data_IF_306880571404
#
_entry.id   IF_306880571404
#
_cell.length_a   1.000
_cell.length_b   1.000
_cell.length_c   1.000
_cell.angle_alpha   90.00
_cell.angle_beta   90.00
_cell.angle_gamma   90.00
#
_symmetry.space_group_name_H-M   'P 1'
#
loop_
_entity.id
_entity.type
_entity.pdbx_description
1 polymer ?
#
# COMPACT_ATOMS: atom_id res chain seq x y z
N UNK A 1 2.61 -14.57 14.94
CA UNK A 1 1.41 -15.12 13.98
C UNK A 1 0.09 -14.16 14.44
N UNK A 2 -0.35 -14.26 16.00
CA UNK A 2 -1.63 -13.84 16.69
C UNK A 2 -2.58 -12.97 15.80
N UNK A 3 -1.65 -11.95 15.88
CA UNK A 3 -2.12 -10.45 15.34
C UNK A 3 -2.86 -10.52 14.17
N UNK A 4 -2.14 -11.79 13.38
CA UNK A 4 -2.53 -11.97 12.08
C UNK A 4 -4.17 -12.96 12.13
N UNK A 5 -3.73 -13.77 12.71
CA UNK A 5 -5.17 -14.53 12.76
C UNK A 5 -6.45 -14.04 13.49
N UNK A 6 -6.11 -13.03 14.46
CA UNK A 6 -7.34 -11.86 15.39
C UNK A 6 -7.80 -11.58 14.07
N UNK A 7 -6.92 -10.43 13.57
CA UNK A 7 -7.40 -9.65 12.33
C UNK A 7 -7.84 -10.51 10.59
N UNK A 8 -7.82 -11.72 10.88
CA UNK A 8 -8.18 -12.58 9.64
C UNK A 8 -7.28 -12.49 8.10
N UNK A 9 -6.07 -11.72 8.69
CA UNK A 9 -5.17 -11.17 7.68
C UNK A 9 -3.92 -11.93 7.62
N UNK A 10 -3.61 -12.08 6.28
CA UNK A 10 -2.24 -12.45 5.65
C UNK A 10 -1.25 -11.58 6.28
N UNK A 11 -0.07 -12.30 7.19
CA UNK A 11 0.92 -11.54 7.51
C UNK A 11 1.78 -10.47 6.14
N UNK A 12 1.87 -10.82 5.25
CA UNK A 12 2.15 -9.49 4.52
C UNK A 12 0.99 -8.69 4.31
N UNK A 13 0.06 -8.88 3.97
CA UNK A 13 -0.78 -7.56 4.32
C UNK A 13 -0.85 -6.70 5.89
N UNK A 14 -0.56 -7.54 6.65
CA UNK A 14 -0.26 -6.82 8.06
C UNK A 14 0.68 -6.09 8.24
N UNK A 15 1.71 -6.54 7.30
CA UNK A 15 3.25 -5.70 7.28
C UNK A 15 2.80 -4.11 6.69
N UNK A 16 1.98 -4.47 5.04
CA UNK A 16 1.94 -3.43 4.24
C UNK A 16 0.78 -2.20 5.32
N UNK A 17 -0.07 -3.13 6.36
CA UNK A 17 -0.68 -1.97 6.99
C UNK A 17 -0.13 -1.51 7.93
N UNK A 18 1.24 -1.79 8.29
CA UNK A 18 2.02 -1.77 9.60
C UNK A 18 2.84 -0.11 8.69
N UNK A 19 3.35 -0.47 7.76
CA UNK A 19 3.56 0.76 6.84
C UNK A 19 2.99 1.88 6.47
N UNK A 20 1.46 1.41 6.06
CA UNK A 20 0.72 3.00 6.34
C UNK A 20 0.54 3.33 7.23
N UNK A 21 -0.01 2.77 8.52
CA UNK A 21 0.32 3.59 9.75
C UNK A 21 1.19 4.11 9.66
N UNK A 22 2.68 3.65 9.64
CA UNK A 22 4.15 4.26 9.87
C UNK A 22 4.03 5.86 8.73
N UNK A 23 3.38 5.43 7.86
CA UNK A 23 3.42 6.44 6.90
C UNK A 23 2.77 7.95 7.42
N UNK A 24 1.47 7.30 7.82
CA UNK A 24 0.60 8.27 8.55
C UNK A 24 0.52 8.89 9.75
N UNK A 25 1.61 8.31 10.16
CA UNK A 25 2.33 8.86 11.75
C UNK A 25 1.55 7.99 12.89
N UNK A 26 0.50 7.06 12.55
CA UNK A 26 -0.28 6.47 13.85
C UNK A 26 0.69 5.61 14.49
N UNK A 27 1.60 5.27 14.22
CA UNK A 27 2.65 4.14 14.62
C UNK A 27 3.93 4.70 14.31
N UNK A 28 4.98 4.90 15.85
CA UNK A 28 6.55 4.84 15.14
C UNK A 28 7.19 3.40 15.46
N UNK A 29 8.46 4.17 14.98
CA UNK A 29 9.33 2.45 14.88
C UNK A 29 10.33 2.86 15.72
N UNK A 30 10.74 2.40 17.12
CA UNK A 30 11.41 2.63 17.94
C UNK A 30 12.26 1.42 18.70
N UNK A 31 13.43 1.46 18.18
CA UNK A 31 14.26 -0.05 18.30
C UNK A 31 14.05 -1.19 17.71
N UNK A 32 13.23 -1.09 16.32
CA UNK A 32 12.60 -2.27 15.84
C UNK A 32 11.11 -2.52 16.33
N UNK A 33 10.89 -1.60 17.22
CA UNK A 33 9.57 -1.95 17.66
C UNK A 33 8.58 -1.18 17.47
N UNK A 34 7.34 -1.50 17.21
CA UNK A 34 6.23 -0.56 16.78
C UNK A 34 5.42 -0.02 18.17
N UNK A 35 5.33 1.60 18.10
CA UNK A 35 4.63 1.92 19.46
C UNK A 35 3.27 2.54 19.09
N UNK A 36 2.64 2.75 19.23
CA UNK A 36 0.99 3.33 19.09
C UNK A 36 1.40 4.91 19.16
N UNK A 37 1.10 5.48 18.51
CA UNK A 37 0.95 7.43 18.29
C UNK A 37 -0.26 7.79 19.45
N UNK A 38 0.02 8.44 20.56
CA UNK A 38 -1.36 8.13 21.30
C UNK A 38 -2.03 9.86 21.22
N UNK A 39 -1.45 10.58 20.35
CA UNK A 39 -2.02 11.96 19.86
C UNK A 39 -1.54 11.84 18.38
N UNK A 40 -2.33 11.48 17.29
CA UNK A 40 -2.45 10.73 15.69
C UNK A 40 -3.19 12.14 15.53
N UNK A 41 -2.85 13.07 14.41
CA UNK A 41 -3.66 13.89 13.82
C UNK A 41 -4.70 13.24 12.57
N UNK A 42 -5.94 13.37 12.38
CA UNK A 42 -6.64 12.67 11.68
C UNK A 42 -6.54 13.07 10.32
N UNK A 43 -5.91 11.65 9.35
CA UNK A 43 -5.33 11.32 8.09
C UNK A 43 -5.80 10.27 7.67
N UNK A 44 -6.25 10.67 5.90
CA UNK A 44 -7.17 9.79 5.27
C UNK A 44 -6.18 9.29 4.63
N UNK A 45 -6.42 7.59 4.49
CA UNK A 45 -5.95 6.49 4.18
C UNK A 45 -4.77 7.07 2.38
N UNK A 46 -5.63 7.65 1.59
CA UNK A 46 -5.02 8.44 0.49
C UNK A 46 -4.00 9.48 1.07
N UNK A 47 -4.11 9.57 1.95
CA UNK A 47 -2.77 10.63 2.13
C UNK A 47 -1.68 9.71 2.24
N UNK A 48 -1.19 8.47 2.58
CA UNK A 48 -0.34 7.73 1.95
C UNK A 48 0.23 7.22 0.86
N UNK A 49 1.93 7.93 0.89
CA UNK A 49 2.43 7.64 -0.66
C UNK A 49 2.51 5.88 -0.40
N UNK A 50 3.09 4.93 0.64
CA UNK A 50 2.44 3.84 0.90
C UNK A 50 1.35 2.90 0.39
N UNK A 51 -0.17 3.75 0.26
CA UNK A 51 -0.94 3.53 0.02
C UNK A 51 -1.43 3.23 -1.52
N UNK A 52 -1.46 4.80 -1.80
CA UNK A 52 -1.25 5.29 -3.35
C UNK A 52 -0.02 4.49 -4.29
N UNK A 53 0.79 4.17 -3.72
CA UNK A 53 1.96 3.14 -4.28
C UNK A 53 1.28 1.85 -4.58
N UNK A 54 0.50 1.22 -3.73
CA UNK A 54 0.23 -0.12 -3.80
C UNK A 54 -1.12 -0.14 -4.75
N UNK A 55 -1.99 1.30 -4.98
CA UNK A 55 -2.94 1.41 -6.00
C UNK A 55 -2.19 1.46 -7.77
N UNK A 56 -1.70 2.40 -7.39
CA UNK A 56 -0.90 2.19 -9.00
C UNK A 56 -0.21 0.90 -9.27
N UNK A 57 0.54 0.50 -8.30
CA UNK A 57 0.94 -0.96 -8.90
C UNK A 57 -0.41 -2.04 -9.56
N UNK A 58 -1.15 -1.99 -8.24
CA UNK A 58 -2.70 -2.90 -8.96
C UNK A 58 -3.75 -1.89 -10.21
N UNK A 59 -3.84 -1.18 -10.65
CA UNK A 59 -4.22 -0.37 -11.60
C UNK A 59 -3.68 -1.14 -12.90
N UNK A 60 -1.72 -0.75 -12.99
CA UNK A 60 -1.08 -1.12 -13.92
C UNK A 60 -1.48 -2.86 -14.36
N UNK A 61 -1.48 -3.78 -13.23
CA UNK A 61 -1.58 -5.03 -13.22
C UNK A 61 -3.35 -5.31 -14.03
N UNK A 62 -4.19 -4.36 -13.63
CA UNK A 62 -5.52 -4.62 -13.84
C UNK A 62 -5.66 -4.34 -15.96
N UNK A 63 -4.35 -2.90 -15.93
CA UNK A 63 -4.44 -2.71 -17.28
C UNK A 63 -3.66 -3.85 -18.31
N UNK A 64 -2.22 -4.49 -17.88
CA UNK A 64 -2.00 -5.34 -18.39
C UNK A 64 -2.91 -6.89 -18.16
N UNK A 65 -3.62 -7.08 -17.69
CA UNK A 65 -3.70 -8.02 -17.70
C UNK A 65 -5.25 -8.15 -18.25
N UNK A 66 -6.48 -7.15 -18.68
CA UNK A 66 -7.29 -7.09 -19.33
C UNK A 66 -7.38 -6.28 -20.69
N UNK A 67 -5.80 -6.22 -21.10
CA UNK A 67 -6.07 -5.39 -22.19
C UNK A 67 -5.35 -6.42 -23.14
N UNK A 68 -5.80 -6.26 -25.03
CA UNK A 68 -5.37 -6.67 -25.81
C UNK A 68 -3.78 -6.68 -25.83
N UNK A 69 -3.38 -7.42 -26.46
CA UNK A 69 -1.91 -6.80 -26.80
C UNK A 69 -1.00 -5.51 -27.59
N UNK A 70 -2.11 -5.19 -28.26
CA UNK A 70 -2.37 -3.66 -29.10
C UNK A 70 -2.40 -3.02 -28.01
N UNK A 71 -3.51 -2.88 -27.42
CA UNK A 71 -3.47 -1.73 -26.57
C UNK A 71 -2.51 -1.28 -25.33
N UNK A 72 -2.37 -2.93 -24.80
CA UNK A 72 -0.75 -2.84 -24.06
C UNK A 72 0.63 -1.84 -24.68
N UNK A 73 0.56 -2.26 -25.96
CA UNK A 73 1.97 -1.68 -26.77
C UNK A 73 1.56 -0.28 -27.15
N UNK A 74 0.29 0.04 -27.01
CA UNK A 74 0.10 1.70 -27.09
C UNK A 74 0.20 2.76 -25.89
N UNK A 75 -0.11 2.07 -24.35
CA UNK A 75 -0.26 2.45 -23.45
C UNK A 75 1.24 2.27 -23.09
N UNK A 76 1.79 1.11 -23.18
CA UNK A 76 3.58 1.80 -22.69
C UNK A 76 4.32 2.76 -23.85
N UNK A 77 3.74 2.84 -24.76
CA UNK A 77 4.87 4.11 -25.44
C UNK A 77 4.17 5.28 -24.88
N UNK A 78 3.13 4.89 -24.16
CA UNK A 78 2.20 6.47 -24.25
C UNK A 78 2.87 6.86 -22.06
N UNK A 79 3.04 5.78 -21.33
CA UNK A 79 4.06 6.16 -20.13
C UNK A 79 5.79 6.82 -20.16
N UNK A 80 6.36 6.22 -21.68
CA UNK A 80 7.79 6.46 -21.94
C UNK A 80 7.80 7.89 -22.65
N UNK A 81 6.77 8.67 -22.58
CA UNK A 81 6.74 9.74 -23.53
C UNK A 81 6.30 11.07 -22.61
#
# INVERSE_FOLDING_TARGET
MLLCQHLSVKPDTLKFMLKVFLDLKFVTQEDGLIRINQQPDKRSIDSSKVYQLRQQRMDVEKQLLYQDFSEIKNWIKSQLS
#
